data_IF_524401556890
#
_entry.id   IF_524401556890
#
_cell.length_a   1.000
_cell.length_b   1.000
_cell.length_c   1.000
_cell.angle_alpha   90.00
_cell.angle_beta   90.00
_cell.angle_gamma   90.00
#
_symmetry.space_group_name_H-M   'P 1'
#
loop_
_entity.id
_entity.type
_entity.pdbx_description
1 polymer ?
#
# COMPACT_ATOMS: atom_id res chain seq x y z
N UNK A 1 28.64 -38.14 24.02
CA UNK A 1 27.26 -37.82 24.09
C UNK A 1 27.32 -36.16 24.68
N UNK A 2 26.80 -35.39 23.81
CA UNK A 2 26.37 -34.00 24.06
C UNK A 2 25.75 -33.78 22.47
N UNK A 3 24.24 -33.74 22.93
CA UNK A 3 23.49 -33.20 21.41
C UNK A 3 23.35 -31.95 22.15
N UNK A 4 23.73 -30.96 21.70
CA UNK A 4 23.26 -29.75 21.64
C UNK A 4 21.74 -29.81 20.63
N UNK A 5 20.65 -29.33 21.52
CA UNK A 5 19.41 -29.19 21.03
C UNK A 5 19.02 -27.70 20.36
N UNK A 6 19.33 -27.40 19.11
CA UNK A 6 18.74 -25.98 18.88
C UNK A 6 17.69 -25.56 18.92
N UNK A 7 17.53 -24.95 19.83
CA UNK A 7 16.24 -24.09 20.00
C UNK A 7 15.53 -23.35 18.91
N UNK A 8 14.84 -24.32 17.79
CA UNK A 8 14.87 -23.28 17.09
C UNK A 8 12.85 -22.00 17.05
N UNK A 9 13.61 -20.95 17.71
CA UNK A 9 12.86 -20.17 17.67
C UNK A 9 11.81 -19.63 16.92
N UNK A 10 10.55 -20.46 17.04
CA UNK A 10 9.58 -20.21 16.34
C UNK A 10 9.16 -18.68 16.42
N UNK A 11 9.16 -17.83 15.86
CA UNK A 11 8.48 -16.11 15.78
C UNK A 11 6.80 -16.66 15.23
N UNK A 12 6.32 -16.63 16.64
CA UNK A 12 4.85 -16.30 16.31
C UNK A 12 4.76 -15.62 15.51
N UNK A 13 3.83 -16.20 14.23
CA UNK A 13 2.75 -15.50 13.18
C UNK A 13 2.50 -13.89 14.17
N UNK A 14 2.35 -12.69 13.85
CA UNK A 14 1.82 -11.77 14.41
C UNK A 14 -0.05 -11.84 14.32
N UNK A 15 -0.75 -11.51 14.98
CA UNK A 15 -2.27 -11.86 15.33
C UNK A 15 -2.65 -11.22 14.35
N UNK A 16 -2.26 -9.82 13.94
CA UNK A 16 -2.69 -9.06 12.65
C UNK A 16 -2.36 -9.46 11.17
N UNK A 17 -1.41 -10.22 11.03
CA UNK A 17 -0.74 -11.18 9.61
C UNK A 17 -1.62 -12.96 9.74
N UNK A 18 -1.93 -13.67 10.79
CA UNK A 18 -2.57 -14.61 11.08
C UNK A 18 -4.34 -13.80 11.15
N UNK A 19 -4.61 -12.79 11.00
CA UNK A 19 -6.33 -12.76 10.56
C UNK A 19 -6.66 -12.40 9.72
N UNK A 20 -5.51 -11.69 9.26
CA UNK A 20 -5.58 -10.59 8.15
C UNK A 20 -5.51 -11.78 6.16
N UNK A 21 -4.90 -12.90 6.60
CA UNK A 21 -4.21 -14.07 6.09
C UNK A 21 -5.70 -14.60 5.54
N UNK A 22 -6.29 -15.37 6.69
CA UNK A 22 -7.52 -15.98 6.49
C UNK A 22 -8.49 -15.31 6.29
N UNK A 23 -8.87 -13.67 6.42
CA UNK A 23 -10.00 -12.89 5.42
C UNK A 23 -9.60 -12.71 3.95
N UNK A 24 -8.20 -12.91 3.54
CA UNK A 24 -7.61 -13.22 2.31
C UNK A 24 -7.68 -14.37 1.63
N UNK A 25 -8.18 -15.50 2.58
CA UNK A 25 -8.39 -17.06 2.06
C UNK A 25 -10.24 -16.70 2.05
N UNK A 26 -10.58 -15.83 2.09
CA UNK A 26 -11.94 -15.80 1.65
C UNK A 26 -12.84 -16.11 2.94
N UNK A 27 -12.49 -16.14 4.34
CA UNK A 27 -12.91 -16.88 5.22
C UNK A 27 -13.87 -15.73 5.86
N UNK A 28 -14.56 -15.80 6.55
CA UNK A 28 -15.46 -14.51 7.37
C UNK A 28 -15.35 -14.34 8.55
N UNK A 29 -15.57 -12.99 9.32
CA UNK A 29 -15.28 -12.84 11.04
C UNK A 29 -15.64 -14.21 11.52
N UNK A 30 -17.14 -14.75 11.39
CA UNK A 30 -17.68 -15.81 12.11
C UNK A 30 -16.62 -16.94 11.82
N UNK A 31 -16.23 -17.06 10.69
CA UNK A 31 -15.33 -18.60 10.75
C UNK A 31 -13.88 -18.34 11.18
N UNK A 32 -13.04 -17.07 11.54
CA UNK A 32 -12.09 -16.81 12.35
C UNK A 32 -12.33 -16.65 13.72
N UNK A 33 -13.26 -16.44 14.19
CA UNK A 33 -13.54 -15.91 15.74
C UNK A 33 -15.55 -15.85 15.68
N UNK A 34 -15.46 -17.42 15.97
CA UNK A 34 -17.12 -18.04 16.06
C UNK A 34 -17.75 -17.72 17.30
N UNK A 35 -16.78 -17.07 17.83
CA UNK A 35 -17.52 -16.52 19.76
C UNK A 35 -17.67 -14.95 19.65
N UNK A 36 -17.11 -14.21 18.77
CA UNK A 36 -17.07 -12.77 19.03
C UNK A 36 -18.37 -12.16 17.92
N UNK A 37 -18.70 -11.53 18.23
CA UNK A 37 -19.98 -10.74 17.27
C UNK A 37 -18.75 -9.82 16.52
N UNK A 38 -19.47 -9.45 15.24
CA UNK A 38 -19.39 -8.53 14.25
C UNK A 38 -18.33 -7.49 14.67
N UNK A 39 -19.38 -6.74 15.31
CA UNK A 39 -18.33 -5.50 15.67
C UNK A 39 -17.57 -5.89 17.23
N UNK A 40 -17.24 -6.92 17.84
CA UNK A 40 -16.47 -7.37 18.50
C UNK A 40 -14.86 -7.74 17.93
N UNK A 41 -15.38 -8.03 16.71
CA UNK A 41 -14.06 -8.88 15.90
C UNK A 41 -13.78 -7.61 15.30
N UNK A 42 -14.32 -6.32 14.81
CA UNK A 42 -13.49 -5.17 13.89
C UNK A 42 -13.11 -4.36 15.12
N UNK A 43 -13.18 -4.51 16.56
CA UNK A 43 -12.95 -3.60 17.26
C UNK A 43 -11.53 -3.89 17.62
N UNK A 44 -11.29 -5.12 17.80
CA UNK A 44 -9.92 -5.88 18.43
C UNK A 44 -9.56 -6.07 16.78
N UNK A 45 -10.00 -6.15 15.81
CA UNK A 45 -9.33 -6.23 14.79
C UNK A 45 -8.44 -4.55 14.53
N UNK A 46 -8.95 -3.68 14.77
CA UNK A 46 -8.47 -2.15 15.06
C UNK A 46 -7.83 -1.67 16.30
N UNK A 47 -7.75 -2.52 17.22
CA UNK A 47 -7.21 -2.71 18.48
C UNK A 47 -5.36 -2.78 18.12
N UNK A 48 -5.20 -3.61 16.95
CA UNK A 48 -4.05 -4.62 16.30
C UNK A 48 -2.65 -3.35 15.91
N UNK A 49 -1.91 -3.06 15.86
CA UNK A 49 -0.86 -2.27 15.07
C UNK A 49 -1.06 -3.00 13.55
N UNK A 50 -1.42 -2.07 12.89
CA UNK A 50 -1.51 -2.15 11.75
C UNK A 50 0.00 -2.26 10.93
N UNK A 51 0.02 -3.29 10.08
CA UNK A 51 1.70 -3.88 9.26
C UNK A 51 1.54 -3.28 7.85
N UNK A 52 1.77 -2.52 7.15
CA UNK A 52 1.23 -1.38 6.05
C UNK A 52 1.87 -2.54 5.34
N UNK A 53 3.20 -2.56 5.20
CA UNK A 53 3.88 -3.31 4.13
C UNK A 53 3.03 -4.37 3.58
N UNK A 54 3.14 -5.44 4.84
CA UNK A 54 2.11 -6.78 4.87
C UNK A 54 0.79 -6.70 4.13
N UNK A 55 -0.17 -5.83 4.38
CA UNK A 55 -1.35 -5.72 3.96
C UNK A 55 -1.24 -4.84 2.91
N UNK A 56 -0.43 -3.90 2.47
CA UNK A 56 -0.35 -3.65 0.73
C UNK A 56 0.53 -4.52 0.06
N UNK A 57 1.11 -5.42 0.40
CA UNK A 57 1.74 -6.44 -0.40
C UNK A 57 0.63 -7.51 -0.86
N UNK A 58 -0.33 -8.12 0.37
CA UNK A 58 -1.00 -8.93 -0.40
C UNK A 58 -2.20 -8.26 -0.82
N UNK A 59 -2.84 -6.80 -0.94
CA UNK A 59 -3.70 -6.23 -1.28
C UNK A 59 -3.20 -5.76 -3.42
N UNK A 60 -2.08 -5.71 -3.05
CA UNK A 60 -1.29 -5.57 -4.65
C UNK A 60 -1.48 -6.74 -5.52
N UNK A 61 -0.89 -8.37 -4.78
CA UNK A 61 -1.27 -9.08 -5.38
C UNK A 61 -2.58 -9.75 -6.02
N UNK A 62 -3.71 -9.46 -5.09
CA UNK A 62 -5.13 -9.50 -5.37
C UNK A 62 -5.65 -9.42 -6.73
N UNK A 63 -5.77 -10.02 -7.70
CA UNK A 63 -6.08 -9.68 -9.02
C UNK A 63 -7.73 -8.84 -8.42
N UNK A 64 -8.01 -8.33 -9.59
CA UNK A 64 -9.61 -7.63 -9.96
C UNK A 64 -10.73 -8.28 -9.76
N UNK A 65 -10.64 -9.81 -10.67
CA UNK A 65 -11.47 -10.89 -10.14
C UNK A 65 -11.21 -11.52 -8.63
N UNK A 66 -10.30 -11.69 -7.77
CA UNK A 66 -10.14 -11.96 -6.93
C UNK A 66 -11.49 -10.98 -5.75
N UNK A 67 -10.71 -9.39 -6.34
CA UNK A 67 -11.63 -8.41 -5.54
C UNK A 67 -13.11 -8.42 -5.63
N UNK A 68 -13.72 -8.58 -6.54
CA UNK A 68 -15.13 -8.76 -7.24
C UNK A 68 -15.81 -9.94 -7.15
N UNK A 69 -15.24 -11.27 -6.68
CA UNK A 69 -15.47 -12.60 -6.55
C UNK A 69 -15.14 -12.61 -5.27
N UNK A 70 -14.32 -13.67 -4.58
CA UNK A 70 -13.94 -14.52 -3.20
C UNK A 70 -13.76 -13.04 -2.07
N UNK A 71 -13.11 -11.83 -2.23
CA UNK A 71 -12.86 -10.90 -1.68
C UNK A 71 -13.59 -10.15 -1.44
N UNK A 72 -14.83 -10.35 -1.78
CA UNK A 72 -16.09 -8.57 -1.94
C UNK A 72 -16.62 -9.10 -1.00
N UNK A 73 -16.99 -9.91 0.25
CA UNK A 73 -17.63 -9.53 1.60
C UNK A 73 -16.20 -8.98 2.20
N UNK A 74 -14.90 -9.32 2.44
CA UNK A 74 -14.03 -8.69 3.21
C UNK A 74 -13.92 -7.79 2.44
N UNK A 75 -13.60 -7.11 1.76
CA UNK A 75 -13.47 -5.81 0.85
C UNK A 75 -14.56 -4.51 1.36
N UNK A 76 -15.82 -5.12 1.21
CA UNK A 76 -17.05 -4.36 1.41
C UNK A 76 -16.83 -4.27 3.17
N UNK A 77 -16.76 -4.92 3.76
CA UNK A 77 -17.04 -4.94 5.37
C UNK A 77 -15.98 -4.33 5.83
N UNK A 78 -14.49 -4.61 5.12
CA UNK A 78 -13.58 -3.51 5.98
C UNK A 78 -13.72 -2.08 5.37
N UNK A 79 -13.85 -2.31 4.75
CA UNK A 79 -14.28 -0.54 3.95
C UNK A 79 -15.36 0.19 5.22
N UNK A 80 -15.94 -0.60 5.04
CA UNK A 80 -17.42 -0.02 6.10
C UNK A 80 -17.41 0.24 7.65
N UNK A 81 -16.80 -1.17 7.79
CA UNK A 81 -16.09 -0.45 9.22
C UNK A 81 -15.00 0.00 9.46
N UNK A 82 -14.16 0.33 8.73
CA UNK A 82 -13.13 1.28 8.73
C UNK A 82 -13.79 2.94 8.93
N UNK A 83 -14.55 2.75 7.68
CA UNK A 83 -15.41 4.30 7.99
C UNK A 83 -16.51 4.74 8.94
N UNK A 84 -16.99 3.79 9.60
CA UNK A 84 -17.82 3.22 10.58
C UNK A 84 -17.11 4.13 11.66
N UNK A 85 -15.92 3.39 12.23
CA UNK A 85 -14.92 3.92 13.43
C UNK A 85 -13.96 4.83 13.14
N UNK A 86 -13.78 5.65 11.93
CA UNK A 86 -13.15 6.69 11.58
C UNK A 86 -14.03 7.84 11.61
N UNK A 87 -14.72 7.41 11.61
CA UNK A 87 -16.11 8.87 11.58
C UNK A 87 -16.92 8.87 13.05
N UNK A 88 -17.24 7.63 13.77
CA UNK A 88 -17.45 7.94 15.27
C UNK A 88 -16.81 8.01 16.16
N UNK A 89 -15.02 7.86 16.18
CA UNK A 89 -14.53 7.68 17.21
C UNK A 89 -13.69 8.71 17.64
N UNK A 90 -13.19 8.86 18.74
CA UNK A 90 -12.57 9.97 19.12
C UNK A 90 -11.15 10.09 18.55
N UNK A 91 -10.16 11.40 18.35
CA UNK A 91 -8.91 11.08 18.17
C UNK A 91 -8.02 10.49 18.88
N UNK A 92 -8.43 10.41 20.34
CA UNK A 92 -7.22 9.57 21.43
C UNK A 92 -7.92 8.01 21.49
N UNK A 93 -8.23 7.63 20.37
CA UNK A 93 -8.53 6.31 20.15
C UNK A 93 -7.58 5.80 19.40
N UNK A 94 -7.00 5.31 19.53
CA UNK A 94 -6.27 4.26 18.55
C UNK A 94 -6.55 3.59 17.43
N UNK A 95 -7.35 3.19 17.75
CA UNK A 95 -8.36 2.26 17.01
C UNK A 95 -9.02 3.26 15.94
N UNK A 96 -9.48 4.80 15.76
CA UNK A 96 -9.24 5.51 14.44
C UNK A 96 -8.37 5.72 13.96
N UNK A 97 -7.36 5.64 14.24
CA UNK A 97 -6.40 5.67 13.74
C UNK A 97 -5.56 4.73 12.72
N UNK A 98 -5.86 3.49 13.19
CA UNK A 98 -5.54 2.17 12.91
C UNK A 98 -6.73 1.78 11.73
N UNK A 99 -7.78 2.35 11.84
CA UNK A 99 -8.86 1.97 10.64
C UNK A 99 -8.72 2.99 9.71
N UNK A 100 -7.88 4.40 10.30
CA UNK A 100 -7.84 5.29 8.84
C UNK A 100 -7.00 4.72 8.02
N UNK A 101 -5.45 4.16 8.94
CA UNK A 101 -4.77 4.03 8.60
C UNK A 101 -4.96 2.71 7.06
N UNK A 102 -5.71 1.84 7.64
CA UNK A 102 -6.24 0.52 7.00
C UNK A 102 -6.88 1.24 6.10
N UNK A 103 -8.15 1.96 5.93
CA UNK A 103 -8.87 2.88 4.82
C UNK A 103 -8.22 3.27 3.88
N UNK A 104 -6.89 3.49 4.15
CA UNK A 104 -5.74 4.52 2.67
C UNK A 104 -4.91 3.37 2.13
N UNK A 105 -4.99 2.46 2.97
CA UNK A 105 -4.03 1.37 2.41
C UNK A 105 -5.24 0.51 1.36
N UNK A 106 -6.21 0.51 1.58
CA UNK A 106 -7.43 -0.24 1.03
C UNK A 106 -7.44 0.48 -0.07
N UNK A 107 -7.74 1.07 0.11
CA UNK A 107 -8.21 2.47 -1.01
C UNK A 107 -7.41 2.86 -2.31
N UNK A 108 -6.04 3.21 -1.70
CA UNK A 108 -4.73 3.11 -2.79
C UNK A 108 -4.44 1.89 -3.12
N UNK A 109 -4.86 0.75 -3.15
CA UNK A 109 -4.42 -0.87 -3.12
C UNK A 109 -5.87 -1.44 -4.29
N UNK A 110 -6.67 -0.97 -3.80
CA UNK A 110 -8.29 -1.10 -4.92
C UNK A 110 -7.93 0.10 -6.03
N UNK A 111 -7.73 1.07 -6.01
CA UNK A 111 -7.86 1.91 -6.74
C UNK A 111 -7.02 2.26 -8.07
N UNK A 112 -5.78 1.45 -7.92
CA UNK A 112 -5.02 1.42 -8.44
C UNK A 112 -5.01 0.33 -9.84
N UNK A 113 -6.12 -0.65 -9.56
CA UNK A 113 -6.52 -2.02 -10.15
C UNK A 113 -7.46 -1.13 -11.60
N UNK A 114 -6.97 -0.32 -11.85
CA UNK A 114 -8.52 0.57 -13.09
C UNK A 114 -9.87 -0.58 -12.85
N UNK A 115 -10.38 -0.01 -11.81
CA UNK A 115 -12.00 -0.39 -11.62
C UNK A 115 -12.85 0.56 -12.68
N UNK A 116 -13.58 -0.33 -13.21
CA UNK A 116 -14.75 1.06 -13.47
C UNK A 116 -15.31 1.62 -12.71
N UNK A 117 -16.53 2.48 -12.38
CA UNK A 117 -16.98 3.24 -11.32
C UNK A 117 -17.94 2.05 -10.90
N UNK A 118 -19.03 1.37 -11.58
CA UNK A 118 -19.48 0.23 -10.99
C UNK A 118 -19.10 -0.93 -10.36
N UNK A 119 -17.87 -1.58 -10.76
CA UNK A 119 -17.07 -2.03 -10.16
C UNK A 119 -16.39 -1.62 -8.93
N UNK A 120 -16.27 -0.40 -8.45
CA UNK A 120 -15.91 0.52 -7.15
C UNK A 120 -16.93 0.40 -6.57
N UNK A 121 -18.03 0.68 -6.81
CA UNK A 121 -19.57 0.36 -6.06
C UNK A 121 -19.45 -0.71 -5.36
N UNK A 122 -19.49 -2.28 -6.46
CA UNK A 122 -19.51 -3.32 -6.44
C UNK A 122 -18.56 -3.91 -5.04
N UNK A 123 -16.93 -3.91 -5.24
CA UNK A 123 -16.56 -4.04 -4.65
C UNK A 123 -16.21 -3.34 -2.85
N UNK A 124 -16.71 -1.95 -3.04
CA UNK A 124 -16.58 -0.91 -1.62
C UNK A 124 -17.83 -0.93 -0.71
N UNK A 125 -18.75 -0.87 -1.82
CA UNK A 125 -20.41 -0.56 -1.45
C UNK A 125 -21.50 -1.98 -1.02
N UNK A 126 -20.88 -2.58 -1.90
CA UNK A 126 -21.29 -4.53 -2.05
C UNK A 126 -22.58 -4.28 -3.26
N UNK A 127 -22.31 -3.32 -3.74
CA UNK A 127 -23.21 -2.85 -5.16
C UNK A 127 -23.99 -1.88 -5.03
N UNK A 128 -25.06 -1.06 -6.41
CA UNK A 128 -25.18 0.26 -6.32
C UNK A 128 -26.42 0.52 -5.87
N UNK A 129 -26.92 -0.28 -5.02
CA UNK A 129 -27.85 0.56 -4.02
C UNK A 129 -27.48 0.93 -2.66
N UNK A 130 -26.58 0.07 -2.01
CA UNK A 130 -25.44 0.64 -0.72
C UNK A 130 -25.01 1.87 -1.33
N UNK A 131 -24.31 2.34 -1.96
CA UNK A 131 -23.42 2.74 -2.95
C UNK A 131 -23.51 4.73 -2.05
N UNK A 132 -24.37 4.81 -2.73
CA UNK A 132 -24.91 6.37 -1.82
C UNK A 132 -24.39 6.87 -0.52
N UNK A 133 -25.22 5.96 0.31
CA UNK A 133 -25.05 5.78 1.61
C UNK A 133 -23.34 5.90 2.49
N UNK A 134 -22.56 5.09 1.65
CA UNK A 134 -21.63 4.59 1.85
C UNK A 134 -20.34 5.51 1.48
N UNK A 135 -20.55 6.32 0.34
CA UNK A 135 -19.87 6.97 -0.33
C UNK A 135 -20.08 8.68 0.03
N UNK A 136 -21.22 8.52 0.75
CA UNK A 136 -21.72 10.34 1.57
C UNK A 136 -21.07 9.88 2.78
N UNK A 137 -20.79 8.62 3.27
CA UNK A 137 -20.45 8.74 4.69
C UNK A 137 -18.88 8.85 4.90
N UNK A 138 -18.58 8.76 3.65
CA UNK A 138 -16.96 8.30 2.93
C UNK A 138 -16.69 9.94 3.08
N UNK A 139 -17.80 11.05 2.52
CA UNK A 139 -17.45 12.20 2.02
C UNK A 139 -17.81 13.18 3.49
N UNK A 140 -18.68 12.47 3.96
CA UNK A 140 -18.35 13.20 5.47
C UNK A 140 -17.53 13.26 6.35
N UNK A 141 -17.04 12.14 6.44
CA UNK A 141 -15.69 11.70 7.08
C UNK A 141 -14.23 12.85 7.11
N UNK A 142 -13.97 12.73 4.77
CA UNK A 142 -13.25 13.59 5.23
C UNK A 142 -13.29 14.99 5.02
N UNK A 143 -14.23 15.36 5.04
CA UNK A 143 -14.86 16.94 4.86
C UNK A 143 -14.78 17.29 6.47
N UNK A 144 -15.51 16.50 7.80
CA UNK A 144 -15.62 16.72 8.79
C UNK A 144 -14.01 16.90 9.42
N UNK A 145 -12.97 16.22 8.84
CA UNK A 145 -11.62 15.78 9.62
C UNK A 145 -10.59 16.70 8.89
N UNK A 146 -11.36 17.46 7.80
CA UNK A 146 -10.39 18.54 7.39
C UNK A 146 -10.99 19.80 7.96
N UNK A 147 -12.59 19.95 8.02
CA UNK A 147 -12.81 21.08 8.86
C UNK A 147 -12.27 21.56 10.22
N UNK A 148 -12.21 19.93 11.09
CA UNK A 148 -12.08 20.23 11.90
C UNK A 148 -10.57 20.53 12.62
N UNK A 149 -10.47 21.96 13.40
CA UNK A 149 -9.24 22.55 13.59
C UNK A 149 -8.65 21.90 15.00
N UNK A 150 -9.04 20.83 15.42
CA UNK A 150 -8.86 19.78 16.55
C UNK A 150 -8.14 18.63 16.39
N UNK A 151 -8.35 18.39 14.93
CA UNK A 151 -7.78 16.93 14.48
C UNK A 151 -6.30 17.13 14.62
N UNK A 152 -5.82 16.26 15.18
CA UNK A 152 -3.96 16.21 15.02
C UNK A 152 -3.53 16.25 14.06
N UNK A 153 -2.28 16.46 13.49
CA UNK A 153 -2.15 16.96 12.12
C UNK A 153 -1.72 15.18 11.29
N UNK A 154 -1.53 14.40 11.98
CA UNK A 154 -1.53 13.20 10.98
C UNK A 154 -3.08 12.92 10.77
N UNK A 155 -4.16 12.98 11.56
CA UNK A 155 -5.67 12.79 10.66
C UNK A 155 -5.83 13.73 9.83
N UNK A 156 -5.57 15.15 9.62
CA UNK A 156 -5.33 15.91 8.32
C UNK A 156 -4.78 15.42 7.06
N UNK A 157 -3.57 14.78 7.91
CA UNK A 157 -2.92 14.42 6.58
C UNK A 157 -3.62 13.38 6.17
N UNK A 158 -3.91 12.38 6.39
CA UNK A 158 -5.01 10.94 6.22
C UNK A 158 -6.37 11.65 5.34
N UNK A 159 -6.97 12.58 6.11
CA UNK A 159 -7.83 13.01 5.29
C UNK A 159 -7.64 13.70 4.03
N UNK A 160 -6.06 14.32 4.01
CA UNK A 160 -5.79 14.88 2.60
C UNK A 160 -5.36 14.12 1.52
N UNK A 161 -4.80 12.85 2.37
CA UNK A 161 -4.68 11.65 1.27
C UNK A 161 -5.96 11.45 0.64
N UNK A 162 -6.54 10.51 1.73
CA UNK A 162 -7.88 10.40 0.79
C UNK A 162 -8.76 11.28 0.10
N UNK A 163 -8.62 12.27 0.15
CA UNK A 163 -8.77 13.41 -0.60
C UNK A 163 -7.96 13.68 -1.82
N UNK A 164 -7.15 13.45 -1.95
CA UNK A 164 -6.75 13.41 -3.25
C UNK A 164 -6.36 12.07 -3.84
N UNK A 165 -6.72 10.86 -3.44
CA UNK A 165 -7.25 9.70 -3.88
C UNK A 165 -8.29 9.94 -4.66
N UNK A 166 -9.78 10.60 -3.98
CA UNK A 166 -10.72 10.86 -5.09
C UNK A 166 -10.68 11.27 -5.71
N UNK A 167 -9.93 12.78 -5.50
CA UNK A 167 -9.36 13.93 -6.71
C UNK A 167 -9.12 13.27 -8.10
N UNK A 168 -7.61 12.32 -7.87
CA UNK A 168 -7.51 11.83 -8.51
C UNK A 168 -8.20 10.33 -9.50
N UNK A 169 -9.14 9.62 -8.99
CA UNK A 169 -10.25 9.30 -9.32
C UNK A 169 -11.12 9.45 -10.61
N UNK A 170 -10.97 8.15 -12.11
CA UNK A 170 -11.09 8.97 -13.20
C UNK A 170 -10.69 10.41 -13.59
N UNK A 171 -9.52 10.40 -13.35
CA UNK A 171 -9.56 12.25 -14.07
C UNK A 171 -9.03 12.28 -15.35
N UNK A 172 -8.94 11.29 -16.16
CA UNK A 172 -8.93 11.21 -17.63
C UNK A 172 -10.20 11.13 -18.46
N UNK A 173 -11.33 10.03 -17.70
CA UNK A 173 -12.80 9.82 -18.20
C UNK A 173 -13.75 10.91 -17.56
N UNK A 174 -13.65 11.47 -16.86
CA UNK A 174 -14.73 12.42 -15.81
C UNK A 174 -14.02 13.68 -15.04
N UNK A 175 -12.77 14.11 -15.69
CA UNK A 175 -12.38 15.48 -14.98
C UNK A 175 -13.30 16.61 -14.94
N UNK A 176 -14.41 16.39 -15.68
CA UNK A 176 -15.15 18.18 -16.09
C UNK A 176 -16.50 17.41 -15.01
N UNK A 177 -17.03 16.38 -14.50
CA UNK A 177 -17.84 15.83 -13.46
C UNK A 177 -17.08 15.31 -12.13
N UNK A 178 -16.02 15.37 -12.19
CA UNK A 178 -15.56 15.32 -10.95
C UNK A 178 -16.14 16.09 -9.67
N UNK A 179 -16.92 16.01 -9.16
CA UNK A 179 -17.75 17.26 -8.08
C UNK A 179 -16.39 17.97 -7.44
N UNK A 180 -15.05 16.59 -6.89
CA UNK A 180 -14.00 17.06 -5.68
C UNK A 180 -12.76 17.99 -6.66
N UNK A 181 -12.66 17.61 -7.72
CA UNK A 181 -12.09 18.68 -8.42
C UNK A 181 -12.65 19.78 -8.88
N UNK A 182 -13.19 20.02 -8.88
CA UNK A 182 -14.27 21.06 -9.15
C UNK A 182 -14.22 21.69 -8.12
N UNK A 183 -14.60 21.51 -6.57
CA UNK A 183 -14.48 21.89 -5.30
C UNK A 183 -13.28 22.35 -4.93
N UNK A 184 -12.17 21.37 -5.29
CA UNK A 184 -10.75 21.76 -5.17
C UNK A 184 -10.50 22.99 -6.08
N UNK A 185 -10.52 23.38 -7.08
CA UNK A 185 -10.09 23.97 -8.23
C UNK A 185 -10.77 25.60 -7.61
N UNK A 186 -12.30 25.60 -7.50
CA UNK A 186 -13.03 26.65 -6.60
C UNK A 186 -13.01 27.25 -5.63
N UNK A 187 -12.38 26.02 -4.48
CA UNK A 187 -12.46 26.50 -2.74
C UNK A 187 -11.22 28.15 -2.96
N UNK A 188 -11.71 28.47 -1.37
CA UNK A 188 -11.42 29.89 -1.12
C UNK A 188 -11.26 29.67 0.40
N UNK A 189 -11.28 28.53 0.71
CA UNK A 189 -10.89 27.95 2.06
C UNK A 189 -9.41 28.03 2.42
N UNK A 190 -8.98 29.38 3.07
CA UNK A 190 -7.79 29.33 3.55
C UNK A 190 -7.30 27.75 4.42
N UNK A 191 -7.74 27.71 5.00
CA UNK A 191 -7.62 26.77 6.10
C UNK A 191 -7.63 25.68 5.58
N UNK A 192 -8.20 25.03 4.61
CA UNK A 192 -8.81 23.73 3.64
C UNK A 192 -7.23 23.80 3.07
N UNK A 193 -6.63 24.83 2.16
CA UNK A 193 -5.69 25.52 1.28
C UNK A 193 -4.71 24.99 2.64
N UNK A 194 -4.12 25.46 3.20
CA UNK A 194 -3.22 25.20 4.43
C UNK A 194 -2.67 24.07 5.02
N UNK A 195 -4.04 23.44 5.31
CA UNK A 195 -3.73 21.97 5.53
C UNK A 195 -2.94 21.13 4.42
N UNK A 196 -4.02 21.43 3.43
CA UNK A 196 -3.14 20.46 2.06
C UNK A 196 -1.51 21.04 1.95
N UNK A 197 -1.64 22.31 1.72
CA UNK A 197 -0.64 22.73 1.30
C UNK A 197 0.77 21.98 2.57
N UNK A 198 0.39 21.96 3.56
CA UNK A 198 1.28 21.78 4.99
C UNK A 198 1.32 19.88 4.97
N UNK A 199 0.22 19.38 4.56
CA UNK A 199 0.42 17.59 3.72
C UNK A 199 1.22 17.61 2.75
N UNK A 200 0.92 18.35 1.70
CA UNK A 200 2.23 18.16 0.44
C UNK A 200 3.36 18.23 1.01
N UNK A 201 4.27 19.44 1.52
CA UNK A 201 5.16 19.80 2.13
C UNK A 201 5.81 18.14 2.93
N UNK A 202 4.73 18.00 3.93
CA UNK A 202 5.01 16.86 4.47
C UNK A 202 5.63 15.62 4.09
N UNK A 203 4.14 15.28 2.87
CA UNK A 203 4.62 14.09 1.78
C UNK A 203 5.70 14.45 1.01
N UNK A 204 6.16 15.42 0.42
CA UNK A 204 7.46 15.92 -0.14
C UNK A 204 8.83 15.89 0.77
N UNK A 205 8.47 16.17 2.18
CA UNK A 205 9.89 15.69 2.55
C UNK A 205 9.99 14.31 2.72
N UNK A 206 9.29 13.34 3.18
CA UNK A 206 9.01 12.38 3.41
C UNK A 206 9.55 11.72 2.46
N UNK A 207 9.12 11.86 0.99
CA UNK A 207 9.40 11.10 -0.54
C UNK A 207 11.01 11.63 -0.74
N UNK A 208 11.67 12.75 -0.38
CA UNK A 208 12.85 12.89 0.17
C UNK A 208 14.01 12.13 0.72
N UNK A 209 13.52 11.97 1.96
CA UNK A 209 13.82 11.17 2.46
C UNK A 209 14.45 9.62 2.09
N UNK A 210 13.07 9.29 2.03
CA UNK A 210 13.25 7.62 1.03
C UNK A 210 13.97 7.95 -0.30
N UNK A 211 13.80 8.58 -0.77
CA UNK A 211 14.63 9.15 -1.99
C UNK A 211 16.48 8.70 -1.59
N UNK A 212 16.47 9.64 -0.37
CA UNK A 212 18.01 9.41 -0.09
C UNK A 212 18.41 8.19 0.85
N UNK A 213 17.42 7.88 1.35
CA UNK A 213 17.80 6.71 1.95
C UNK A 213 18.26 5.28 0.49
N UNK A 214 17.14 5.42 -0.56
CA UNK A 214 17.46 4.43 -1.72
C UNK A 214 18.84 5.07 -2.05
N UNK A 215 19.22 6.07 -2.28
CA UNK A 215 20.34 6.48 -2.79
C UNK A 215 21.82 5.96 -2.16
N UNK A 216 21.42 6.15 -0.99
CA UNK A 216 22.77 6.21 0.05
C UNK A 216 22.72 4.85 0.51
N UNK A 217 21.92 3.82 0.13
CA UNK A 217 22.03 2.20 0.21
C UNK A 217 22.83 1.63 -1.14
N UNK A 218 22.71 3.03 -2.04
CA UNK A 218 23.66 2.37 -3.68
C UNK A 218 24.53 2.49 -3.39
N UNK A 219 25.40 3.49 -2.74
CA UNK A 219 26.58 3.63 -2.11
C UNK A 219 26.95 1.98 -1.89
N UNK A 220 26.71 1.14 -2.38
CA UNK A 220 27.45 -0.41 -1.46
C UNK A 220 28.31 -0.35 -2.87
N UNK A 221 29.93 -0.81 -2.31
CA UNK A 221 31.03 -0.86 -3.14
C UNK A 221 30.78 -2.03 -4.72
N UNK A 222 29.41 -2.37 -4.72
CA UNK A 222 29.02 -3.27 -5.54
C UNK A 222 29.04 -2.78 -6.77
N UNK A 223 28.37 -1.54 -7.28
CA UNK A 223 28.03 -0.63 -9.00
C UNK A 223 29.46 -0.23 -9.33
N UNK A 224 30.83 0.28 -7.89
CA UNK A 224 31.82 0.80 -8.52
C UNK A 224 32.75 -0.63 -9.24
N UNK A 225 32.65 -1.93 -8.18
CA UNK A 225 33.45 -2.90 -8.86
C UNK A 225 32.64 -3.19 -10.21
N UNK A 226 31.41 -3.82 -10.78
CA UNK A 226 30.90 -3.80 -12.01
C UNK A 226 31.13 -3.06 -13.02
N UNK A 227 31.27 -1.58 -12.77
CA UNK A 227 31.56 -0.87 -13.84
C UNK A 227 33.08 -1.22 -14.06
N UNK A 228 34.37 -1.06 -12.99
CA UNK A 228 35.43 -1.25 -12.92
C UNK A 228 35.98 -2.43 -13.73
N UNK A 229 34.96 -3.44 -13.47
CA UNK A 229 35.27 -4.60 -14.32
C UNK A 229 35.18 -4.67 -15.65
N UNK A 230 33.27 -3.84 -16.29
CA UNK A 230 33.35 -3.25 -17.80
C UNK A 230 34.81 -2.25 -18.09
N UNK A 231 35.26 -1.77 -17.47
CA UNK A 231 35.89 -0.66 -18.18
C UNK A 231 37.68 -1.10 -18.30
N UNK A 232 37.82 -1.84 -17.36
CA UNK A 232 39.23 -3.10 -17.78
C UNK A 232 38.84 -4.13 -18.75
N UNK A 233 37.57 -4.79 -18.99
CA UNK A 233 37.08 -5.40 -19.93
C UNK A 233 37.31 -4.60 -21.62
N UNK A 234 37.24 -3.44 -21.47
CA UNK A 234 37.03 -2.14 -22.83
C UNK A 234 38.86 -1.41 -23.15
N UNK A 235 39.76 -2.14 -22.26
CA UNK A 235 41.14 -1.40 -22.72
C UNK A 235 41.44 -2.13 -24.10
N UNK A 236 41.92 -1.59 -25.33
CA UNK A 236 42.27 -2.17 -26.21
C UNK A 236 43.66 -2.46 -26.60
N UNK A 237 44.65 -2.45 -25.58
CA UNK A 237 46.41 -3.06 -26.21
C UNK A 237 46.53 -4.58 -25.56
N UNK A 238 45.12 -5.23 -25.85
CA UNK A 238 45.77 -7.10 -25.65
C UNK A 238 45.13 -7.69 -26.77
N UNK A 239 44.50 -6.58 -27.96
CA UNK A 239 44.58 -7.23 -28.95
C UNK A 239 45.33 -6.98 -30.46
N UNK A 240 46.59 -6.51 -29.80
CA UNK A 240 47.66 -6.26 -31.18
C UNK A 240 49.26 -6.72 -30.69
N UNK A 241 49.87 -7.64 -30.17
CA UNK A 241 50.61 -8.59 -30.75
C UNK A 241 50.03 -9.60 -31.61
N UNK A 242 50.96 -9.14 -32.65
CA UNK A 242 51.11 -10.20 -33.32
C UNK A 242 51.83 -11.17 -33.38
N UNK A 243 51.43 -12.44 -34.48
CA UNK A 243 52.11 -14.20 -34.34
C UNK A 243 53.28 -13.93 -34.36
N UNK A 244 53.82 -15.39 -34.10
CA UNK A 244 53.95 -15.97 -35.34
C UNK A 244 53.02 -17.33 -34.81
N UNK A 245 52.31 -18.45 -35.92
CA UNK A 245 51.80 -19.37 -35.42
C UNK A 245 52.92 -20.69 -35.38
N UNK A 246 52.91 -21.52 -34.67
CA UNK A 246 53.91 -23.46 -34.93
C UNK A 246 52.38 -24.33 -35.22
N UNK A 247 52.60 -24.83 -35.96
CA UNK A 247 51.17 -25.97 -36.20
C UNK A 247 50.62 -27.09 -35.07
N UNK A 248 49.53 -27.47 -35.49
CA UNK A 248 49.47 -28.93 -34.98
C UNK A 248 49.86 -30.32 -35.42
N UNK A 249 50.54 -30.57 -34.64
CA UNK A 249 50.83 -31.78 -35.01
C UNK A 249 50.79 -33.02 -34.08
N UNK A 250 50.95 -34.08 -34.33
CA UNK A 250 50.58 -35.55 -33.84
C UNK A 250 49.03 -35.63 -32.93
N UNK A 251 47.80 -36.24 -34.14
CA UNK A 251 47.24 -36.75 -33.38
C UNK A 251 47.16 -38.13 -34.73
N UNK A 252 47.87 -38.54 -34.55
CA UNK A 252 48.18 -40.41 -35.42
C UNK A 252 48.58 -41.07 -34.44
N UNK A 253 47.86 -41.75 -33.31
CA UNK A 253 47.52 -43.23 -33.50
C UNK A 253 48.45 -44.36 -33.51
N UNK A 254 48.75 -45.02 -33.03
CA UNK A 254 49.09 -46.79 -32.67
C UNK A 254 50.56 -46.53 -32.42
N UNK A 255 50.89 -47.09 -30.84
CA UNK A 255 51.32 -48.64 -30.74
C UNK A 255 51.93 -48.22 -29.16
#
# INVERSE_FOLDING_TARGET
>A
MNSGASVQSFQSIPKFIGTYTKLFEGLTPHDISPHESHDQFFSNLFNLDVKDAYLREELNRTTKNDCLGKLKPFLNAIFRECLSHAHSAPYDDLRKAHALETLVIVLRSILTKNFTGWEVMEVLAGGVGPADEVFMTFTALVNDMIADERAPAQFTFEAALLLAVLANFHKSDASRLNPYLKCFKETRDENLMRKICWATNFALTCSIKAYQTISDDSVKPTLTTTLGSMFTSLRPDRAFAKTPSDPPRELFKDQ
#
